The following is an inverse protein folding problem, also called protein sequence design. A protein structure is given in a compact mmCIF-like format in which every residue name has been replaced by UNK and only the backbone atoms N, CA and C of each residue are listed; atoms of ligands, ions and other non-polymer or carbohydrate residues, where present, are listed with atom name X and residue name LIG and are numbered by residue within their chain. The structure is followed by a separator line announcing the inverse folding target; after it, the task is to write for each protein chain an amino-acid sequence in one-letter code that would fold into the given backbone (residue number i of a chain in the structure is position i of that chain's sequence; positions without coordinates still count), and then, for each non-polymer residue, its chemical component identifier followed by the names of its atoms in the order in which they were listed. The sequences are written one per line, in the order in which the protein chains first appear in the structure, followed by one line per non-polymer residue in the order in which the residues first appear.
data_IF_311576323276
#
_entry.id   IF_311576323276
#
_cell.length_a   1.000
_cell.length_b   1.000
_cell.length_c   1.000
_cell.angle_alpha   90.00
_cell.angle_beta   90.00
_cell.angle_gamma   90.00
#
_symmetry.space_group_name_H-M   'P 1'
#
loop_
_entity.id
_entity.type
_entity.pdbx_description
1 polymer ?
#
# COMPACT_ATOMS: atom_id res chain seq x y z
N UNK A 1 59.53 -6.21 -26.95
CA UNK A 1 60.10 -6.81 -25.50
C UNK A 1 59.94 -5.65 -24.59
N UNK A 2 58.64 -5.68 -23.74
CA UNK A 2 58.26 -5.02 -22.97
C UNK A 2 57.08 -5.95 -21.94
N UNK A 3 57.90 -6.19 -20.59
CA UNK A 3 57.20 -6.20 -19.06
C UNK A 3 56.05 -7.78 -18.83
N UNK A 4 56.32 -8.85 -19.07
CA UNK A 4 55.16 -10.02 -18.15
C UNK A 4 55.97 -9.20 -16.30
N UNK A 5 55.04 -10.40 -16.15
CA UNK A 5 54.81 -10.51 -14.43
C UNK A 5 55.02 -9.13 -13.48
N UNK A 6 53.90 -9.26 -12.92
CA UNK A 6 53.73 -9.71 -11.45
C UNK A 6 52.43 -9.21 -10.89
N UNK A 7 51.93 -10.01 -9.94
CA UNK A 7 51.10 -9.90 -8.68
C UNK A 7 49.80 -10.25 -9.01
N UNK A 8 49.06 -11.09 -8.19
CA UNK A 8 47.70 -11.11 -7.79
C UNK A 8 47.53 -11.98 -6.98
N UNK A 9 47.79 -13.30 -6.35
CA UNK A 9 47.65 -14.30 -5.62
C UNK A 9 46.71 -13.66 -4.71
N UNK A 10 45.44 -13.96 -4.80
CA UNK A 10 45.07 -13.98 -3.16
C UNK A 10 45.16 -14.66 -2.19
N UNK A 11 45.35 -15.18 -1.03
CA UNK A 11 45.70 -16.12 -0.30
C UNK A 11 44.33 -16.86 0.25
N UNK A 12 44.17 -18.16 0.45
CA UNK A 12 43.01 -18.62 0.78
C UNK A 12 42.73 -17.98 2.34
N UNK A 13 42.30 -17.69 2.86
CA UNK A 13 41.54 -16.70 4.15
C UNK A 13 41.15 -18.02 4.97
N UNK A 14 41.76 -18.79 6.11
CA UNK A 14 41.70 -19.82 7.09
C UNK A 14 40.45 -19.13 7.86
N UNK A 15 39.30 -20.04 7.54
CA UNK A 15 38.46 -19.82 9.12
C UNK A 15 38.67 -20.99 9.74
N UNK A 16 38.74 -20.56 11.39
CA UNK A 16 39.14 -21.65 11.92
C UNK A 16 38.22 -22.70 12.42
N UNK A 17 38.51 -24.02 12.97
CA UNK A 17 37.82 -24.86 12.45
C UNK A 17 36.37 -24.67 14.13
N UNK A 18 34.97 -25.44 13.51
CA UNK A 18 34.01 -24.88 14.03
C UNK A 18 33.91 -25.34 15.95
N UNK A 19 34.72 -26.06 16.28
CA UNK A 19 34.83 -26.81 17.50
C UNK A 19 35.17 -25.46 18.74
N UNK A 20 35.80 -24.33 18.25
CA UNK A 20 36.10 -23.39 19.18
C UNK A 20 35.11 -22.19 19.54
N UNK A 21 34.34 -22.67 19.50
CA UNK A 21 33.01 -21.23 19.80
C UNK A 21 32.03 -21.84 20.88
N UNK A 22 32.13 -21.40 22.15
CA UNK A 22 31.61 -21.55 23.53
C UNK A 22 30.41 -20.76 22.64
N UNK A 23 29.12 -21.70 23.44
CA UNK A 23 27.76 -21.21 23.45
C UNK A 23 27.56 -20.00 24.02
N UNK A 24 27.54 -18.95 23.14
CA UNK A 24 26.99 -17.68 23.53
C UNK A 24 25.27 -17.72 24.00
N UNK A 25 24.99 -18.30 25.11
CA UNK A 25 23.95 -18.20 25.79
C UNK A 25 23.43 -17.11 26.18
N UNK A 26 23.17 -15.71 25.10
CA UNK A 26 22.29 -14.51 25.00
C UNK A 26 20.65 -14.11 24.58
N UNK A 27 20.08 -13.85 25.97
CA UNK A 27 19.06 -13.30 26.22
C UNK A 27 17.87 -13.72 24.74
N UNK A 28 16.71 -14.14 25.19
CA UNK A 28 15.34 -14.38 24.39
C UNK A 28 14.88 -13.11 24.64
N UNK A 29 15.02 -12.76 22.92
CA UNK A 29 13.96 -11.47 22.66
C UNK A 29 12.59 -11.72 23.13
N UNK A 30 11.69 -11.01 24.11
CA UNK A 30 9.98 -10.57 24.28
C UNK A 30 9.74 -10.93 23.67
N UNK A 31 8.73 -11.84 23.35
CA UNK A 31 7.19 -12.17 22.63
C UNK A 31 6.06 -11.43 22.37
N UNK A 32 6.61 -10.11 21.72
CA UNK A 32 5.60 -9.06 21.69
C UNK A 32 5.46 -8.67 20.55
N UNK A 33 6.38 -9.04 19.25
CA UNK A 33 6.37 -8.09 17.76
C UNK A 33 5.90 -9.43 17.27
N UNK A 34 4.49 -8.94 16.50
CA UNK A 34 3.82 -10.03 15.48
C UNK A 34 5.13 -10.08 14.51
N UNK A 35 5.59 -11.17 14.48
CA UNK A 35 6.72 -11.88 13.12
C UNK A 35 5.79 -11.09 12.21
N UNK A 36 6.28 -10.13 11.26
CA UNK A 36 6.15 -9.80 9.99
C UNK A 36 5.85 -10.50 9.48
N UNK A 37 4.19 -10.81 9.09
CA UNK A 37 3.96 -11.75 8.07
C UNK A 37 4.77 -11.55 6.43
N UNK A 38 5.59 -12.35 6.18
CA UNK A 38 5.81 -12.93 5.25
C UNK A 38 4.87 -13.28 4.24
N UNK A 39 3.99 -12.33 4.03
CA UNK A 39 3.17 -11.85 2.86
C UNK A 39 3.92 -12.68 1.44
N UNK A 40 4.05 -13.79 1.43
CA UNK A 40 4.77 -14.29 0.15
C UNK A 40 3.85 -14.00 -0.96
N UNK A 41 4.17 -13.14 -1.44
CA UNK A 41 3.61 -12.60 -2.60
C UNK A 41 3.36 -13.78 -3.78
N UNK A 42 2.16 -14.07 -4.00
CA UNK A 42 1.80 -14.63 -4.86
C UNK A 42 2.32 -15.48 -6.12
N UNK A 43 3.24 -14.51 -6.68
CA UNK A 43 3.74 -14.30 -7.86
C UNK A 43 5.41 -14.77 -7.08
N UNK A 44 6.42 -15.64 -7.32
CA UNK A 44 7.12 -16.23 -6.97
C UNK A 44 8.24 -15.22 -7.31
N UNK A 45 9.35 -15.38 -6.48
CA UNK A 45 10.85 -14.58 -6.69
C UNK A 45 11.39 -14.42 -8.46
N UNK A 46 12.33 -13.13 -8.22
CA UNK A 46 12.13 -12.64 -9.84
C UNK A 46 13.92 -12.58 -10.23
N UNK A 47 13.51 -13.91 -10.27
CA UNK A 47 15.17 -14.84 -10.47
C UNK A 47 15.62 -15.30 -11.48
N UNK A 48 14.46 -14.92 -12.76
CA UNK A 48 14.70 -15.09 -14.27
C UNK A 48 15.21 -14.18 -15.12
N UNK A 49 16.52 -13.85 -15.76
CA UNK A 49 17.34 -13.10 -16.38
C UNK A 49 16.72 -12.66 -17.54
N UNK A 50 16.50 -11.57 -18.27
CA UNK A 50 15.62 -11.46 -19.76
C UNK A 50 16.89 -10.22 -20.62
N UNK A 51 18.06 -11.32 -21.23
CA UNK A 51 18.62 -10.10 -22.26
C UNK A 51 18.39 -9.49 -23.32
N UNK A 52 18.45 -8.36 -23.73
CA UNK A 52 18.13 -7.78 -24.74
C UNK A 52 18.78 -6.96 -25.81
N UNK A 53 19.59 -7.39 -26.93
CA UNK A 53 20.32 -6.58 -27.56
C UNK A 53 19.95 -5.27 -28.22
N UNK A 54 20.42 -4.50 -27.47
CA UNK A 54 20.02 -3.13 -28.60
C UNK A 54 21.09 -1.73 -29.02
N UNK A 55 20.53 -0.99 -29.21
CA UNK A 55 21.68 -0.22 -29.54
C UNK A 55 21.63 0.62 -28.52
N UNK A 56 23.24 1.41 -28.89
CA UNK A 56 23.59 2.91 -27.74
C UNK A 56 22.38 3.88 -27.33
N UNK A 57 21.71 4.42 -28.67
CA UNK A 57 20.73 5.00 -28.79
C UNK A 57 19.37 4.91 -27.67
N UNK A 58 19.36 3.63 -28.46
CA UNK A 58 18.25 3.20 -27.43
C UNK A 58 18.12 2.62 -26.09
N UNK A 59 19.48 2.47 -25.97
CA UNK A 59 19.69 1.92 -24.39
C UNK A 59 19.47 3.23 -23.65
N UNK A 60 20.16 4.79 -24.10
CA UNK A 60 19.84 6.20 -23.46
C UNK A 60 18.79 6.26 -23.38
N UNK A 61 17.48 6.17 -24.32
CA UNK A 61 16.41 6.92 -24.71
C UNK A 61 15.34 6.07 -23.41
N UNK A 62 15.73 4.84 -23.25
CA UNK A 62 15.10 3.45 -22.52
C UNK A 62 15.13 4.25 -20.33
N UNK A 63 17.13 4.33 -20.28
CA UNK A 63 17.23 4.96 -19.25
C UNK A 63 16.80 6.48 -19.19
N UNK A 64 16.51 6.91 -20.36
CA UNK A 64 16.06 8.71 -19.88
C UNK A 64 14.24 8.99 -19.91
N UNK A 65 13.80 7.48 -20.33
CA UNK A 65 12.26 7.43 -20.10
C UNK A 65 12.29 6.52 -18.14
N UNK A 66 13.06 5.87 -18.29
CA UNK A 66 13.04 5.48 -16.59
C UNK A 66 13.21 6.18 -16.08
N UNK A 67 14.70 7.37 -16.08
CA UNK A 67 14.27 8.21 -14.97
C UNK A 67 13.40 9.67 -14.85
N UNK A 68 12.89 10.05 -16.27
CA UNK A 68 11.53 10.81 -16.42
C UNK A 68 10.52 9.98 -15.72
N UNK A 69 10.21 8.98 -15.36
CA UNK A 69 9.05 8.38 -14.55
C UNK A 69 9.39 8.46 -13.02
N UNK A 70 10.90 8.49 -13.10
CA UNK A 70 11.18 7.90 -11.35
C UNK A 70 11.42 6.74 -10.85
N UNK A 71 10.92 6.28 -12.16
CA UNK A 71 10.71 4.22 -11.86
C UNK A 71 12.45 3.44 -12.06
N UNK A 72 12.49 2.35 -11.22
CA UNK A 72 13.41 1.76 -11.62
C UNK A 72 12.96 1.17 -13.22
N UNK A 73 14.81 0.57 -13.66
CA UNK A 73 14.70 0.74 -15.39
C UNK A 73 13.87 -0.81 -15.57
N UNK A 74 13.82 -1.92 -14.37
CA UNK A 74 13.39 -2.88 -14.56
C UNK A 74 11.77 -2.99 -14.13
N UNK A 75 10.82 -2.05 -13.44
CA UNK A 75 9.78 -1.75 -13.59
C UNK A 75 9.21 -1.13 -14.30
N UNK A 76 9.94 0.07 -15.03
CA UNK A 76 9.12 0.68 -16.46
C UNK A 76 9.74 -0.89 -17.37
N UNK A 77 10.08 -1.47 -17.57
CA UNK A 77 9.99 -2.61 -18.57
C UNK A 77 9.02 -3.44 -18.13
N UNK A 78 8.95 -4.11 -17.17
CA UNK A 78 7.64 -5.13 -16.20
C UNK A 78 6.27 -3.99 -16.87
N UNK A 79 6.22 -2.70 -16.61
CA UNK A 79 4.79 -2.46 -17.02
C UNK A 79 5.00 -2.25 -18.55
N UNK A 80 5.51 -1.63 -19.01
CA UNK A 80 5.70 -1.53 -20.84
C UNK A 80 5.55 -2.88 -21.14
N UNK A 81 6.36 -4.26 -20.61
CA UNK A 81 5.25 -5.08 -21.12
C UNK A 81 4.37 -6.04 -20.38
N UNK A 82 3.33 -5.54 -19.66
CA UNK A 82 2.07 -6.19 -19.03
C UNK A 82 2.77 -6.85 -17.79
N UNK A 83 3.78 -6.76 -17.76
CA UNK A 83 4.02 -8.14 -16.43
C UNK A 83 3.43 -7.42 -14.98
N UNK A 84 3.37 -6.27 -14.96
CA UNK A 84 2.72 -5.48 -13.65
C UNK A 84 1.44 -5.25 -14.34
N UNK A 85 0.38 -5.33 -13.14
CA UNK A 85 -0.72 -4.19 -13.16
C UNK A 85 -0.59 -3.32 -12.94
N UNK A 86 -0.13 -2.43 -13.92
CA UNK A 86 -0.19 -1.09 -14.18
C UNK A 86 -0.53 -0.67 -12.60
N UNK A 87 0.05 0.34 -11.98
CA UNK A 87 -1.04 0.38 -10.49
C UNK A 87 -1.31 2.09 -11.42
N UNK A 88 -2.17 2.06 -12.37
CA UNK A 88 -3.12 3.08 -12.76
C UNK A 88 -3.99 3.22 -11.39
N UNK A 89 -3.13 3.92 -10.75
CA UNK A 89 -3.59 4.31 -9.37
C UNK A 89 -5.45 5.16 -10.13
N UNK A 90 -6.15 4.79 -10.26
CA UNK A 90 -7.40 5.61 -10.54
C UNK A 90 -7.30 6.87 -10.11
N UNK A 91 -6.77 7.97 -10.82
CA UNK A 91 -6.92 9.41 -10.74
C UNK A 91 -8.03 9.67 -9.67
N UNK A 92 -7.92 9.84 -8.35
CA UNK A 92 -9.05 9.92 -7.41
C UNK A 92 -9.89 11.45 -8.24
N UNK A 93 -11.02 11.00 -8.34
CA UNK A 93 -11.79 12.66 -8.68
C UNK A 93 -11.17 13.41 -7.77
N UNK A 94 -11.15 14.66 -8.51
CA UNK A 94 -10.50 15.58 -7.90
C UNK A 94 -12.22 16.44 -7.11
N UNK A 95 -12.61 15.46 -5.98
CA UNK A 95 -13.59 16.36 -5.22
C UNK A 95 -12.99 17.01 -4.19
N UNK A 96 -14.24 18.25 -4.02
CA UNK A 96 -13.86 18.92 -2.51
C UNK A 96 -13.25 18.15 -1.38
N UNK A 97 -12.27 18.75 -0.49
CA UNK A 97 -12.06 17.63 0.37
C UNK A 97 -12.75 17.80 1.96
N UNK A 98 -13.47 19.21 1.89
CA UNK A 98 -14.73 19.46 2.84
C UNK A 98 -15.64 18.31 2.78
N UNK A 99 -16.13 18.17 1.35
CA UNK A 99 -17.38 17.72 0.88
C UNK A 99 -17.32 15.90 1.68
N UNK A 100 -15.60 15.62 0.95
CA UNK A 100 -15.16 13.77 1.55
C UNK A 100 -15.54 14.07 2.78
N UNK A 101 -14.83 15.07 3.96
CA UNK A 101 -14.86 15.10 5.18
C UNK A 101 -15.84 15.20 5.62
N UNK A 102 -17.30 16.13 5.22
CA UNK A 102 -18.28 16.01 5.60
C UNK A 102 -19.37 14.57 5.34
N UNK A 103 -19.73 14.42 4.31
CA UNK A 103 -20.00 12.75 4.13
C UNK A 103 -19.19 11.57 5.23
N UNK A 104 -17.35 11.62 5.29
CA UNK A 104 -17.25 10.87 5.86
C UNK A 104 -17.93 10.75 7.30
N UNK A 105 -18.19 12.09 8.16
CA UNK A 105 -18.59 11.93 9.20
C UNK A 105 -20.37 11.14 9.02
N UNK A 106 -20.97 11.54 8.22
CA UNK A 106 -22.40 11.18 8.21
C UNK A 106 -21.99 9.59 7.70
N UNK A 107 -21.22 9.04 7.38
CA UNK A 107 -21.04 7.40 7.31
C UNK A 107 -20.72 6.81 8.70
N UNK A 108 -20.01 7.61 9.52
CA UNK A 108 -19.35 7.54 10.90
C UNK A 108 -20.57 7.15 11.61
N UNK A 109 -21.73 8.31 11.52
CA UNK A 109 -22.81 8.15 12.42
C UNK A 109 -23.61 6.76 11.86
N UNK A 110 -23.79 6.49 10.92
CA UNK A 110 -24.71 5.68 10.33
C UNK A 110 -23.84 4.19 10.68
N UNK A 111 -22.32 3.76 10.70
CA UNK A 111 -21.81 2.47 11.07
C UNK A 111 -21.92 2.56 12.63
N UNK A 112 -21.77 3.81 13.49
CA UNK A 112 -22.51 3.73 15.14
C UNK A 112 -23.82 2.92 15.43
N UNK A 113 -24.91 3.47 14.67
CA UNK A 113 -26.02 3.01 14.36
C UNK A 113 -26.33 1.41 14.51
N UNK A 114 -25.32 1.27 13.22
CA UNK A 114 -25.42 -0.08 12.29
C UNK A 114 -24.71 -1.21 13.68
N UNK A 115 -23.48 -0.11 14.04
CA UNK A 115 -22.88 -1.23 15.46
C UNK A 115 -23.60 -2.16 16.64
N UNK A 116 -24.44 -0.44 16.80
CA UNK A 116 -25.29 -0.71 17.97
C UNK A 116 -26.33 -1.53 18.22
N UNK A 117 -26.48 -1.61 17.11
CA UNK A 117 -28.00 -2.67 16.42
C UNK A 117 -27.32 -3.81 16.66
N UNK A 118 -26.19 -4.04 15.97
CA UNK A 118 -25.59 -5.26 15.81
C UNK A 118 -25.46 -6.14 17.16
N UNK A 119 -24.66 -4.95 18.29
CA UNK A 119 -24.14 -5.47 19.12
C UNK A 119 -25.54 -6.02 20.09
N UNK A 120 -26.60 -4.70 20.14
CA UNK A 120 -27.96 -5.60 20.91
C UNK A 120 -28.66 -7.08 19.95
N UNK A 121 -28.64 -7.60 18.95
CA UNK A 121 -29.35 -8.42 18.27
C UNK A 121 -28.27 -9.37 19.37
N UNK A 122 -26.40 -9.44 18.99
CA UNK A 122 -26.05 -10.40 19.43
C UNK A 122 -25.96 -10.21 21.12
N UNK A 123 -26.37 -9.68 21.85
CA UNK A 123 -27.01 -9.31 23.26
C UNK A 123 -28.42 -10.10 23.38
N UNK A 124 -29.24 -10.81 22.21
CA UNK A 124 -30.70 -10.74 22.42
C UNK A 124 -31.70 -9.75 22.89
N UNK A 125 -31.07 -8.39 23.25
CA UNK A 125 -31.88 -6.79 23.43
C UNK A 125 -32.60 -6.46 22.53
N UNK A 126 -32.92 -7.35 21.26
CA UNK A 126 -33.85 -6.42 20.31
C UNK A 126 -34.95 -5.51 20.76
N UNK A 127 -35.74 -6.54 21.31
CA UNK A 127 -36.90 -5.73 21.99
C UNK A 127 -36.54 -4.57 22.95
N UNK A 128 -35.70 -4.21 23.57
CA UNK A 128 -35.36 -2.99 24.03
C UNK A 128 -34.77 -1.92 23.58
N UNK A 129 -34.87 -2.51 21.85
CA UNK A 129 -34.37 -1.63 21.76
C UNK A 129 -36.00 -0.48 20.59
N UNK A 130 -35.91 1.17 20.60
CA UNK A 130 -36.47 1.64 20.52
C UNK A 130 -36.61 2.25 19.06
N UNK A 131 -37.46 1.47 18.23
CA UNK A 131 -37.52 1.81 16.52
C UNK A 131 -37.76 2.85 16.01
N UNK A 132 -38.74 4.00 17.11
CA UNK A 132 -38.81 5.23 16.61
C UNK A 132 -37.67 6.12 16.87
N UNK A 133 -36.75 5.56 17.91
CA UNK A 133 -35.20 6.31 18.24
C UNK A 133 -34.32 6.19 16.92
N UNK A 134 -34.67 4.95 16.41
CA UNK A 134 -33.53 4.87 15.40
C UNK A 134 -33.81 5.30 13.82
N UNK A 135 -35.49 5.54 13.92
CA UNK A 135 -36.00 6.05 12.73
C UNK A 135 -35.82 7.62 13.01
N UNK A 136 -35.88 7.96 14.30
CA UNK A 136 -35.54 9.25 14.14
C UNK A 136 -34.38 9.65 14.01
N UNK A 137 -33.14 8.83 13.95
CA UNK A 137 -32.24 9.44 13.54
C UNK A 137 -31.32 8.87 12.49
N UNK A 138 -32.05 8.05 11.87
CA UNK A 138 -32.15 8.14 10.46
C UNK A 138 -32.33 9.00 9.46
N UNK A 139 -33.56 9.80 9.90
CA UNK A 139 -34.02 10.78 9.28
C UNK A 139 -32.94 11.93 9.29
N UNK A 140 -32.34 12.02 10.52
CA UNK A 140 -31.51 13.20 10.50
C UNK A 140 -30.43 13.25 10.14
N UNK A 141 -29.93 11.90 9.61
CA UNK A 141 -28.85 11.54 9.02
C UNK A 141 -29.56 11.91 7.50
N UNK A 142 -30.28 11.25 6.98
CA UNK A 142 -31.01 11.94 5.46
C UNK A 142 -30.48 13.33 5.76
N UNK A 143 -31.41 14.22 6.53
CA UNK A 143 -31.46 15.69 5.73
C UNK A 143 -29.94 16.30 6.12
N UNK A 144 -29.43 15.86 6.92
CA UNK A 144 -27.85 16.54 6.89
C UNK A 144 -26.61 16.19 5.63
N UNK A 145 -27.29 14.44 5.13
CA UNK A 145 -26.99 14.79 3.44
C UNK A 145 -27.45 15.69 2.43
N UNK A 146 -28.59 15.72 2.59
CA UNK A 146 -29.34 16.65 1.77
C UNK A 146 -29.02 17.70 1.81
N UNK A 147 -28.75 18.58 2.94
CA UNK A 147 -28.25 19.84 3.16
C UNK A 147 -26.78 19.98 2.75
N UNK A 148 -25.70 19.15 2.79
CA UNK A 148 -24.22 19.00 2.76
C UNK A 148 -24.63 18.88 1.10
N UNK A 149 -25.38 17.95 0.58
CA UNK A 149 -25.19 17.72 -0.95
C UNK A 149 -26.07 19.52 -1.53
N UNK A 150 -26.86 20.25 -1.32
CA UNK A 150 -27.51 21.41 -1.59
C UNK A 150 -26.10 22.41 -1.48
N UNK A 151 -25.69 22.38 -0.28
CA UNK A 151 -24.42 23.74 0.40
C UNK A 151 -22.90 23.13 -1.20
N UNK A 152 -22.67 22.06 -1.01
CA UNK A 152 -21.95 22.19 -2.81
C UNK A 152 -22.39 21.81 -3.89
N UNK A 153 -23.52 21.68 -3.82
CA UNK A 153 -24.24 21.83 -5.76
C UNK A 153 -24.37 23.62 -5.66
N UNK A 154 -24.25 23.90 -4.87
CA UNK A 154 -25.37 25.51 -4.28
C UNK A 154 -23.27 26.45 -5.27
N UNK A 155 -22.64 25.59 -4.35
CA UNK A 155 -21.09 26.46 -4.61
C UNK A 155 -20.32 26.06 -5.50
N UNK A 156 -20.39 24.51 -6.43
CA UNK A 156 -19.82 24.40 -7.89
C UNK A 156 -20.92 25.51 -9.10
N UNK A 157 -22.24 25.75 -8.65
CA UNK A 157 -22.75 26.74 -9.90
C UNK A 157 -22.36 27.91 -9.84
N UNK A 158 -21.53 28.65 -8.72
CA UNK A 158 -21.04 29.95 -8.88
C UNK A 158 -19.91 30.66 -10.07
N UNK A 159 -20.28 31.07 -10.74
CA UNK A 159 -19.28 31.60 -12.06
C UNK A 159 -18.46 32.21 -11.40
N UNK A 160 -16.76 32.20 -11.53
CA UNK A 160 -15.91 32.76 -11.29
C UNK A 160 -15.79 34.37 -11.75
#
# INVERSE_FOLDING_TARGET
MTDGDLKGARRPLSYGEPSDREPCEGRQASPSNPTKDTRRSPKGELNAVVVFRCTASEKQALTARAARAGLPFATLMREALGLTEARRRRRVPKVDPELVRAVARIGGNLNQIARWLNTAQAQGQLSAIDAITVTARLVAIERALSETLEQFTAKDGAPC
#
